data_IF_179960373032
#
_entry.id   IF_179960373032
#
_cell.length_a   1.000
_cell.length_b   1.000
_cell.length_c   1.000
_cell.angle_alpha   90.00
_cell.angle_beta   90.00
_cell.angle_gamma   90.00
#
_symmetry.space_group_name_H-M   'P 1'
#
loop_
_entity.id
_entity.type
_entity.pdbx_description
1 polymer ?
#
# COMPACT_ATOMS: atom_id res chain seq x y z
N UNK A 1 3.64 5.78 -9.30
CA UNK A 1 3.53 4.51 -9.03
C UNK A 1 4.87 3.72 -8.68
N UNK A 2 5.73 3.84 -9.48
CA UNK A 2 7.04 3.28 -9.51
C UNK A 2 7.54 3.55 -7.71
N UNK A 3 7.06 4.59 -7.36
CA UNK A 3 7.91 4.39 -5.81
C UNK A 3 6.74 3.41 -5.13
N UNK A 4 5.82 3.45 -5.24
CA UNK A 4 4.93 2.54 -4.76
C UNK A 4 5.45 1.51 -4.60
N UNK A 5 5.41 1.05 -6.12
CA UNK A 5 5.96 -0.31 -6.08
C UNK A 5 6.67 -1.12 -5.66
N UNK A 6 8.05 0.22 -5.79
CA UNK A 6 9.23 -0.15 -5.02
C UNK A 6 9.00 -0.58 -3.21
N UNK A 7 8.22 0.10 -2.76
CA UNK A 7 7.75 -0.08 -1.49
C UNK A 7 7.54 -1.20 -1.01
N UNK A 8 6.70 -1.31 -2.14
CA UNK A 8 6.08 -2.83 -1.72
C UNK A 8 6.75 -3.96 -1.99
N UNK A 9 7.84 -3.81 -3.15
CA UNK A 9 8.57 -4.70 -3.46
C UNK A 9 9.56 -5.52 -2.66
N UNK A 10 9.94 -3.97 -1.34
CA UNK A 10 10.96 -4.21 -0.76
C UNK A 10 10.34 -5.07 0.22
N UNK A 11 9.03 -4.96 0.70
CA UNK A 11 8.39 -5.69 1.82
C UNK A 11 8.40 -7.24 1.28
N UNK A 12 7.59 -7.21 0.06
CA UNK A 12 7.77 -9.01 -0.79
C UNK A 12 8.08 -8.79 -1.68
N UNK A 13 9.52 -8.91 -2.20
CA UNK A 13 9.75 -9.43 -3.52
C UNK A 13 9.39 -10.36 -4.42
N UNK A 14 8.51 -11.30 -3.58
CA UNK A 14 8.41 -12.35 -4.46
C UNK A 14 6.47 -12.27 -4.93
N UNK A 15 6.58 -10.84 -4.45
CA UNK A 15 5.00 -11.00 -5.32
C UNK A 15 5.39 -9.52 -5.87
N UNK A 16 4.15 -10.11 -7.17
CA UNK A 16 3.77 -9.45 -8.30
C UNK A 16 2.30 -8.76 -8.18
N UNK A 17 2.80 -7.07 -7.20
CA UNK A 17 1.72 -6.14 -7.28
C UNK A 17 1.25 -5.83 -8.52
N UNK A 18 1.16 -5.81 -9.39
CA UNK A 18 1.11 -4.91 -10.43
C UNK A 18 -0.34 -6.45 -10.67
N UNK A 19 0.03 -7.28 -10.51
CA UNK A 19 -1.40 -8.55 -11.24
C UNK A 19 -2.01 -9.05 -9.76
N UNK A 20 -1.14 -8.96 -8.68
CA UNK A 20 -2.34 -9.10 -7.65
C UNK A 20 -3.22 -7.93 -7.04
N UNK A 21 -4.54 -8.45 -7.12
CA UNK A 21 -5.67 -7.41 -6.42
C UNK A 21 -6.29 -8.43 -5.71
N UNK A 22 -5.60 -8.84 -4.99
CA UNK A 22 -6.12 -9.77 -3.77
C UNK A 22 -4.68 -9.92 -2.21
N UNK A 23 -4.53 -8.89 -2.19
CA UNK A 23 -3.28 -8.67 -1.19
C UNK A 23 -3.54 -8.95 0.37
N UNK A 24 -5.09 -8.58 0.75
CA UNK A 24 -5.59 -8.41 2.04
C UNK A 24 -6.40 -9.57 1.91
N UNK A 25 -7.16 -10.05 1.25
CA UNK A 25 -7.84 -11.24 0.73
C UNK A 25 -7.15 -12.73 0.87
N UNK A 26 -6.03 -12.56 0.39
CA UNK A 26 -5.02 -13.85 0.39
C UNK A 26 -4.03 -13.99 1.26
N UNK A 27 -3.96 -13.09 2.37
CA UNK A 27 -2.88 -13.01 3.13
C UNK A 27 -1.46 -12.78 3.11
N UNK A 28 -1.73 -11.87 2.04
CA UNK A 28 -0.20 -11.54 1.59
C UNK A 28 0.14 -10.34 2.20
N UNK A 29 -0.17 -9.81 2.67
CA UNK A 29 -0.58 -8.24 3.46
C UNK A 29 -0.64 -8.44 4.88
N UNK A 30 -0.51 -8.43 5.85
CA UNK A 30 -0.77 -8.57 7.39
C UNK A 30 -0.54 -7.38 8.25
N UNK A 31 -1.13 -7.43 9.34
CA UNK A 31 -1.21 -6.03 9.95
C UNK A 31 -0.10 -5.35 10.05
N UNK A 32 0.74 -5.97 10.60
CA UNK A 32 2.69 -5.66 10.30
C UNK A 32 2.73 -5.02 8.93
N UNK A 33 2.67 -6.00 8.43
CA UNK A 33 2.94 -5.33 6.81
C UNK A 33 2.15 -3.78 6.27
N UNK A 34 1.01 -3.86 7.09
CA UNK A 34 0.38 -2.68 6.51
C UNK A 34 1.23 -1.56 7.38
N UNK A 35 1.30 -1.72 8.85
CA UNK A 35 1.46 -0.82 9.39
C UNK A 35 3.31 -0.26 8.63
N UNK A 36 3.82 -0.80 8.53
CA UNK A 36 5.66 -0.89 7.56
C UNK A 36 5.25 -0.17 6.80
N UNK A 37 4.18 -0.49 5.66
CA UNK A 37 4.01 0.10 4.34
C UNK A 37 3.75 1.85 4.42
N UNK A 38 2.52 2.28 5.11
CA UNK A 38 2.24 3.40 5.88
C UNK A 38 3.23 4.30 6.11
N UNK A 39 4.49 3.36 7.28
CA UNK A 39 5.34 4.11 7.67
C UNK A 39 6.42 4.19 6.50
N UNK A 40 6.80 3.76 5.54
CA UNK A 40 7.40 3.66 4.26
C UNK A 40 6.68 4.92 3.08
N UNK A 41 5.88 4.66 3.17
CA UNK A 41 5.02 5.75 2.76
C UNK A 41 5.15 7.33 2.95
N UNK A 42 4.82 7.19 4.22
CA UNK A 42 5.03 8.72 5.02
C UNK A 42 6.36 9.28 4.68
N UNK A 43 7.37 8.67 5.04
CA UNK A 43 8.83 9.00 4.76
C UNK A 43 9.29 9.47 2.98
N UNK A 44 8.89 8.14 2.08
CA UNK A 44 8.94 8.18 0.92
C UNK A 44 8.11 9.26 -0.25
N UNK A 45 7.21 9.14 0.26
CA UNK A 45 5.66 9.61 -0.59
C UNK A 45 5.20 10.77 -0.28
N UNK A 46 5.41 11.27 1.73
CA UNK A 46 5.06 12.53 1.95
C UNK A 46 3.91 12.28 2.08
N UNK A 47 2.95 11.47 2.62
CA UNK A 47 1.58 11.03 2.64
C UNK A 47 1.32 10.41 4.02
N UNK A 48 0.43 10.93 5.03
CA UNK A 48 0.09 10.35 6.14
C UNK A 48 -1.41 9.35 5.68
N UNK A 49 -0.97 8.41 6.16
CA UNK A 49 -2.70 7.62 5.97
C UNK A 49 -3.24 6.97 7.50
N UNK A 50 -4.34 8.10 7.82
CA UNK A 50 -4.87 7.55 9.25
C UNK A 50 -5.28 6.88 9.14
N UNK A 51 -6.02 5.82 10.25
CA UNK A 51 -6.31 4.48 10.65
C UNK A 51 -7.75 4.73 10.14
N UNK A 52 -8.99 5.40 9.68
CA UNK A 52 -9.80 5.33 8.58
C UNK A 52 -9.56 4.71 7.06
N UNK A 53 -8.15 5.21 6.99
CA UNK A 53 -8.11 4.46 5.42
C UNK A 53 -7.49 3.29 5.52
N UNK A 54 -7.53 2.59 6.77
CA UNK A 54 -6.86 1.19 6.42
C UNK A 54 -8.09 0.08 6.45
N UNK A 55 -8.50 0.05 5.32
CA UNK A 55 -9.44 -1.17 5.12
C UNK A 55 -9.31 -1.91 3.87
N UNK A 56 -9.69 -3.40 3.81
CA UNK A 56 -9.27 -3.85 3.05
C UNK A 56 -9.10 -3.62 1.23
N UNK A 57 -10.10 -2.97 1.27
CA UNK A 57 -10.36 -2.40 -0.16
C UNK A 57 -9.29 -1.39 -0.74
N UNK A 58 -9.18 -0.91 0.59
CA UNK A 58 -7.33 -0.16 -0.41
C UNK A 58 -6.80 -0.30 -0.06
N UNK A 59 -6.57 -1.63 0.23
CA UNK A 59 -5.10 -2.37 0.53
C UNK A 59 -4.74 -3.59 -0.38
N UNK A 60 -5.86 -4.20 -0.75
CA UNK A 60 -5.65 -4.95 -2.04
C UNK A 60 -5.22 -5.42 -3.07
N UNK A 61 -4.37 -4.15 -3.44
CA UNK A 61 -4.29 -4.03 -4.55
C UNK A 61 -3.18 -2.76 -4.93
N UNK A 62 -2.32 -3.00 -5.36
CA UNK A 62 -0.98 -1.71 -5.39
C UNK A 62 -1.44 -0.42 -5.93
N UNK A 63 -2.77 -0.92 -7.67
CA UNK A 63 -3.46 0.49 -7.83
C UNK A 63 -4.51 0.80 -6.92
N UNK A 64 -5.06 -0.05 -6.07
CA UNK A 64 -6.04 0.65 -4.78
C UNK A 64 -5.46 1.91 -4.08
N UNK A 65 -4.29 1.13 -3.53
CA UNK A 65 -3.60 1.70 -2.62
C UNK A 65 -2.98 2.90 -3.42
N UNK A 66 -2.60 3.04 -4.56
CA UNK A 66 -1.76 4.31 -5.21
C UNK A 66 -2.70 5.24 -5.74
N UNK A 67 -4.29 5.00 -5.62
CA UNK A 67 -5.82 5.60 -6.08
C UNK A 67 -5.80 6.64 -4.13
N UNK A 68 -5.75 5.68 -3.34
CA UNK A 68 -6.11 6.70 -1.77
C UNK A 68 -4.46 7.06 -1.64
N UNK A 69 -3.77 6.98 -2.10
CA UNK A 69 -2.40 8.15 -1.90
C UNK A 69 -2.65 9.56 -2.73
N UNK A 70 -2.95 9.33 -4.12
CA UNK A 70 -3.38 10.25 -5.15
C UNK A 70 -4.66 11.46 -4.41
N UNK A 71 -5.38 10.45 -3.38
CA UNK A 71 -6.40 11.91 -2.99
C UNK A 71 -6.32 12.13 -1.96
N UNK A 72 -5.33 11.93 -1.46
CA UNK A 72 -4.67 12.25 0.25
C UNK A 72 -3.55 13.37 -0.33
N UNK A 73 -3.01 13.28 -1.41
CA UNK A 73 -2.16 14.33 -1.75
C UNK A 73 -3.40 15.72 -2.09
N UNK A 74 -3.97 15.27 -2.71
CA UNK A 74 -5.21 16.49 -2.66
C UNK A 74 -6.02 17.32 -2.13
N UNK A 75 -6.14 16.53 -0.88
CA UNK A 75 -6.21 17.35 0.03
C UNK A 75 -5.44 17.97 1.32
#
# INVERSE_FOLDING_TARGET
MEQLLEILSDLHPEVDFEECDTLIDDGILDSFDIVSLISEINEEIDVVISAEHIIPENFNSAEALYALIERLEEE
#
